data_IF_227503254388
#
_entry.id   IF_227503254388
#
_cell.length_a   1.000
_cell.length_b   1.000
_cell.length_c   1.000
_cell.angle_alpha   90.00
_cell.angle_beta   90.00
_cell.angle_gamma   90.00
#
_symmetry.space_group_name_H-M   'P 1'
#
loop_
_entity.id
_entity.type
_entity.pdbx_description
1 polymer ?
#
# COMPACT_ATOMS: atom_id res chain seq x y z
N UNK A 1 -38.68 2.81 -10.99
CA UNK A 1 -37.19 2.00 -10.66
C UNK A 1 -36.34 2.55 -9.64
N UNK A 2 -37.03 1.50 -9.02
CA UNK A 2 -36.23 2.46 -7.55
C UNK A 2 -34.34 2.93 -8.11
N UNK A 3 -33.88 4.26 -8.13
CA UNK A 3 -32.82 4.52 -7.98
C UNK A 3 -32.19 3.87 -7.00
N UNK A 4 -30.91 3.71 -7.07
CA UNK A 4 -29.70 2.77 -5.83
C UNK A 4 -29.30 4.31 -5.20
N UNK A 5 -29.62 4.07 -3.90
CA UNK A 5 -29.24 5.56 -3.35
C UNK A 5 -27.87 5.30 -3.55
N UNK A 6 -27.32 6.24 -3.18
CA UNK A 6 -25.65 6.78 -3.21
C UNK A 6 -25.22 5.93 -2.37
N UNK A 7 -24.50 5.16 -2.77
CA UNK A 7 -23.58 4.25 -1.70
C UNK A 7 -22.68 5.47 -1.34
N UNK A 8 -22.48 5.86 -0.29
CA UNK A 8 -22.06 7.16 0.72
C UNK A 8 -20.47 6.82 0.39
N UNK A 9 -19.54 6.26 -0.50
CA UNK A 9 -18.40 6.07 -0.47
C UNK A 9 -18.15 4.69 0.28
N UNK A 10 -16.49 4.84 0.39
CA UNK A 10 -15.79 3.34 0.83
C UNK A 10 -15.71 4.13 2.51
N UNK A 11 -16.13 2.83 3.16
CA UNK A 11 -15.71 3.02 4.70
C UNK A 11 -14.47 3.33 5.18
N UNK A 12 -13.67 4.28 6.05
CA UNK A 12 -12.79 3.67 6.69
C UNK A 12 -11.95 2.93 6.91
N UNK A 13 -10.15 2.40 6.56
CA UNK A 13 -10.01 1.04 7.27
C UNK A 13 -9.15 1.54 8.49
N UNK A 14 -9.37 0.90 9.23
CA UNK A 14 -8.80 1.52 10.71
C UNK A 14 -7.26 0.45 10.19
N UNK A 15 -6.05 1.51 10.64
CA UNK A 15 -4.76 0.69 10.28
C UNK A 15 -4.67 -0.19 11.11
N UNK A 16 -3.60 -1.23 10.39
CA UNK A 16 -2.86 -2.67 11.07
C UNK A 16 -2.11 -2.57 12.10
N UNK A 17 -1.83 -3.14 12.92
CA UNK A 17 -1.10 -3.07 14.26
C UNK A 17 0.75 -2.82 13.61
N UNK A 18 0.72 -3.62 12.70
CA UNK A 18 2.00 -3.59 12.16
C UNK A 18 2.39 -3.32 11.12
N UNK A 19 1.79 -1.75 10.82
CA UNK A 19 2.09 -1.10 9.82
C UNK A 19 1.16 0.52 10.40
N UNK A 20 0.70 1.21 8.73
CA UNK A 20 0.18 2.04 8.91
C UNK A 20 -1.32 1.92 7.13
N UNK A 21 -1.55 2.98 7.39
CA UNK A 21 -2.43 3.48 6.04
C UNK A 21 -2.09 5.29 5.45
N UNK A 22 -1.63 5.29 4.87
CA UNK A 22 -1.50 6.85 4.03
C UNK A 22 -2.15 6.98 3.37
N UNK A 23 -3.15 7.76 3.68
CA UNK A 23 -4.50 8.37 3.71
C UNK A 23 -4.11 9.88 3.08
N UNK A 24 -4.26 9.79 1.29
CA UNK A 24 -3.60 10.95 0.80
C UNK A 24 -4.24 12.38 1.08
N UNK A 25 -4.00 13.24 1.20
CA UNK A 25 -4.60 14.34 1.37
C UNK A 25 -5.69 14.96 2.83
N UNK A 26 -5.19 14.00 3.76
CA UNK A 26 -6.50 13.75 4.47
C UNK A 26 -5.46 14.14 6.01
N UNK A 27 -5.24 14.89 7.09
CA UNK A 27 -4.90 15.18 7.98
C UNK A 27 -5.14 13.87 9.24
N UNK A 28 -4.37 13.22 10.31
CA UNK A 28 -4.52 12.56 11.25
C UNK A 28 -5.57 12.86 12.12
N UNK A 29 -6.80 14.57 11.92
CA UNK A 29 -7.76 14.93 12.90
C UNK A 29 -8.64 14.39 11.79
N UNK A 30 -8.82 14.57 10.50
CA UNK A 30 -9.83 14.68 9.45
C UNK A 30 -9.91 12.87 9.05
N UNK A 31 -9.06 11.90 9.35
CA UNK A 31 -9.13 10.78 9.13
C UNK A 31 -9.67 10.21 10.81
N UNK A 32 -9.73 10.70 11.94
CA UNK A 32 -10.11 10.59 12.75
C UNK A 32 -12.25 10.47 12.57
N UNK A 33 -12.49 11.61 11.79
CA UNK A 33 -13.83 12.05 11.39
C UNK A 33 -14.45 11.85 10.71
N UNK A 34 -13.61 10.96 9.38
CA UNK A 34 -14.32 10.97 7.93
C UNK A 34 -14.80 9.68 8.07
N UNK A 35 -15.87 9.26 8.17
CA UNK A 35 -16.74 7.77 8.14
C UNK A 35 -16.86 7.19 6.62
N UNK A 36 -16.69 8.12 5.56
CA UNK A 36 -16.43 7.20 4.37
C UNK A 36 -15.31 8.20 3.06
N UNK A 37 -15.34 7.44 2.57
CA UNK A 37 -14.18 7.76 0.86
C UNK A 37 -14.70 8.05 0.10
N UNK A 38 -14.37 9.13 -0.90
CA UNK A 38 -15.18 9.19 -2.35
C UNK A 38 -14.75 8.22 -2.92
N UNK A 39 -15.51 7.85 -4.69
CA UNK A 39 -15.24 7.43 -5.21
C UNK A 39 -14.14 7.70 -6.17
N UNK A 40 -13.12 6.35 -6.67
CA UNK A 40 -11.67 6.70 -7.06
C UNK A 40 -10.38 7.10 -5.60
N UNK A 41 -10.85 6.94 -4.65
CA UNK A 41 -10.10 7.64 -3.28
C UNK A 41 -8.93 6.54 -3.33
N UNK A 42 -7.52 6.91 -3.26
CA UNK A 42 -6.99 5.51 -2.85
C UNK A 42 -6.36 5.81 -1.74
N UNK A 43 -6.10 4.46 -0.98
CA UNK A 43 -5.38 4.06 0.16
C UNK A 43 -4.16 3.48 -0.02
N UNK A 44 -2.52 3.48 0.48
CA UNK A 44 -1.74 3.15 0.13
C UNK A 44 -1.28 2.43 2.01
N UNK A 45 -1.38 1.10 2.16
CA UNK A 45 -0.53 0.29 3.20
C UNK A 45 1.13 0.50 3.04
N UNK A 46 1.34 0.83 4.44
CA UNK A 46 2.36 0.86 4.74
C UNK A 46 2.74 0.25 5.66
N UNK A 47 3.98 -0.61 5.91
CA UNK A 47 4.53 -1.47 6.83
C UNK A 47 5.99 -0.83 7.50
N UNK A 48 5.65 -1.42 8.89
CA UNK A 48 7.23 -1.31 9.48
C UNK A 48 8.10 -1.36 9.32
N UNK A 49 9.63 -1.01 9.19
CA UNK A 49 10.46 -0.57 8.60
C UNK A 49 11.47 -2.13 8.08
N UNK A 50 11.14 -3.38 8.73
CA UNK A 50 11.64 -4.28 9.32
C UNK A 50 10.22 -5.56 8.61
N UNK A 51 9.20 -5.16 7.82
CA UNK A 51 8.24 -5.82 7.15
C UNK A 51 7.92 -5.53 5.87
N UNK A 52 7.75 -6.45 5.36
CA UNK A 52 6.81 -6.40 3.56
C UNK A 52 5.53 -6.39 3.54
N UNK A 53 4.75 -5.94 2.56
CA UNK A 53 3.38 -5.81 2.34
C UNK A 53 3.06 -7.00 1.51
N UNK A 54 2.23 -7.82 2.13
CA UNK A 54 2.01 -8.95 1.12
C UNK A 54 0.69 -9.18 1.44
N UNK A 55 -0.01 -8.78 -0.31
CA UNK A 55 -1.27 -8.58 -0.65
C UNK A 55 -1.42 -7.20 -1.89
N UNK A 56 -2.54 -6.87 -1.75
CA UNK A 56 -2.40 -5.55 -2.90
C UNK A 56 -2.29 -4.75 -1.79
N UNK A 57 -1.14 -3.19 -1.98
CA UNK A 57 -0.76 -2.29 -1.22
C UNK A 57 -1.35 -1.15 -2.00
N UNK A 58 -2.00 -0.71 -2.61
CA UNK A 58 -3.10 0.16 -2.43
C UNK A 58 -4.09 -0.13 -3.00
N UNK A 59 -5.32 0.17 -2.37
CA UNK A 59 -6.91 0.00 -2.41
C UNK A 59 -7.43 1.61 -2.75
N UNK A 60 -8.40 0.89 -3.90
CA UNK A 60 -9.27 2.01 -4.51
C UNK A 60 -10.81 1.78 -4.39
N UNK A 61 -11.20 3.25 -3.62
CA UNK A 61 -12.83 3.18 -3.68
C UNK A 61 -13.51 3.07 -4.80
N UNK A 62 -14.59 1.76 -4.66
CA UNK A 62 -15.32 2.38 -6.08
C UNK A 62 -16.71 2.44 -6.01
N UNK A 63 -17.58 2.48 -7.12
CA UNK A 63 -18.41 3.16 -7.05
C UNK A 63 -19.66 2.04 -6.21
N UNK A 64 -18.99 0.88 -6.00
CA UNK A 64 -20.14 -0.03 -4.79
C UNK A 64 -19.91 0.18 -3.78
N UNK A 65 -18.97 1.35 -3.18
CA UNK A 65 -19.00 1.33 -1.57
C UNK A 65 -17.86 0.75 -1.20
N UNK A 66 -17.61 -0.38 -2.05
CA UNK A 66 -16.40 -1.02 -1.55
C UNK A 66 -14.88 -0.81 -2.09
N UNK A 67 -13.62 -1.58 -1.88
CA UNK A 67 -12.54 -1.23 -1.88
C UNK A 67 -12.09 -1.84 -3.00
N UNK A 68 -11.48 -1.63 -3.69
CA UNK A 68 -10.76 -3.00 -4.46
C UNK A 68 -10.07 -4.02 -4.19
N UNK A 69 -9.73 -5.31 -4.58
CA UNK A 69 -9.31 -6.30 -4.22
C UNK A 69 -9.96 -6.97 -2.76
N UNK A 70 -10.75 -6.58 -2.04
CA UNK A 70 -11.66 -6.97 -1.32
C UNK A 70 -11.24 -8.33 -0.71
N UNK A 71 -11.34 -9.91 -1.58
CA UNK A 71 -10.77 -10.58 -1.36
C UNK A 71 -8.94 -10.90 -1.52
N UNK A 72 -8.77 -9.96 -1.02
CA UNK A 72 -7.16 -9.98 -0.97
C UNK A 72 -6.44 -9.47 0.42
N UNK A 73 -6.64 -10.15 1.33
CA UNK A 73 -6.08 -8.86 2.16
C UNK A 73 -4.91 -8.62 2.34
N UNK A 74 -4.53 -7.17 2.79
CA UNK A 74 -3.27 -6.89 2.75
C UNK A 74 -2.45 -7.19 4.12
N UNK A 75 -1.25 -7.35 4.29
CA UNK A 75 -0.93 -7.69 5.30
C UNK A 75 1.05 -7.11 5.77
N UNK A 76 1.08 -6.74 7.15
CA UNK A 76 2.80 -7.04 6.90
C UNK A 76 2.95 -8.27 7.56
N UNK A 77 4.45 -8.41 6.84
CA UNK A 77 5.12 -9.58 7.40
C UNK A 77 6.39 -9.31 7.37
N UNK A 78 7.06 -10.44 8.51
CA UNK A 78 8.70 -10.08 8.47
C UNK A 78 9.30 -10.57 7.74
N UNK A 79 10.54 -9.57 7.31
CA UNK A 79 11.17 -10.06 6.21
C UNK A 79 11.72 -11.28 6.04
N UNK A 80 11.90 -12.11 5.55
CA UNK A 80 12.87 -13.48 5.06
C UNK A 80 14.08 -12.92 4.59
N UNK A 81 15.22 -12.98 5.91
CA UNK A 81 16.36 -12.54 5.76
C UNK A 81 16.65 -10.95 6.94
N UNK A 82 17.91 -11.35 7.38
CA UNK A 82 18.42 -10.16 8.56
C UNK A 82 19.07 -9.21 7.95
N UNK A 83 18.34 -8.53 6.66
CA UNK A 83 18.90 -7.60 5.95
C UNK A 83 17.19 -6.32 5.61
N UNK A 84 16.99 -5.85 6.05
CA UNK A 84 15.77 -4.55 6.27
C UNK A 84 15.92 -4.16 4.60
N UNK A 85 17.43 -3.61 4.48
CA UNK A 85 17.69 -2.94 3.02
C UNK A 85 17.32 -3.68 1.83
N UNK A 86 16.96 -5.30 2.34
CA UNK A 86 16.53 -6.08 0.76
C UNK A 86 15.37 -6.18 0.44
N UNK A 87 14.38 -6.04 1.42
CA UNK A 87 13.11 -6.10 1.34
C UNK A 87 12.25 -5.11 0.36
N UNK A 88 13.13 -4.10 1.10
CA UNK A 88 12.11 -2.55 -0.57
C UNK A 88 12.86 -2.27 -1.59
N UNK A 89 13.71 -2.35 -1.68
CA UNK A 89 14.78 -2.86 -3.03
C UNK A 89 13.65 -3.64 -4.15
N UNK A 90 13.33 -2.77 -5.15
CA UNK A 90 12.86 -3.66 -6.47
C UNK A 90 13.93 -4.49 -6.84
N UNK A 91 13.60 -5.51 -6.85
CA UNK A 91 14.55 -6.47 -8.16
C UNK A 91 14.94 -5.72 -9.38
N UNK A 92 16.61 -4.93 -9.00
CA UNK A 92 16.71 -4.39 -10.35
C UNK A 92 17.51 -5.62 -10.78
N UNK A 93 16.61 -6.00 -12.22
CA UNK A 93 17.29 -6.67 -13.22
C UNK A 93 18.62 -6.33 -12.91
N UNK A 94 19.47 -7.84 -12.88
CA UNK A 94 20.41 -7.13 -12.54
C UNK A 94 21.48 -7.20 -13.91
N UNK A 95 21.62 -5.53 -14.29
CA UNK A 95 22.46 -5.42 -15.85
C UNK A 95 23.97 -5.75 -15.35
N UNK A 96 24.36 -7.09 -15.81
CA UNK A 96 25.96 -7.20 -15.78
C UNK A 96 26.61 -6.12 -16.37
N UNK A 97 27.21 -5.16 -15.88
CA UNK A 97 28.18 -4.36 -16.37
C UNK A 97 29.18 -5.17 -16.48
N UNK A 98 29.87 -5.36 -17.40
CA UNK A 98 31.28 -6.26 -17.82
C UNK A 98 32.16 -5.15 -17.22
N UNK A 99 33.17 -5.75 -16.63
CA UNK A 99 34.54 -5.47 -15.57
C UNK A 99 35.22 -5.10 -16.84
N UNK A 100 35.59 -3.35 -16.73
CA UNK A 100 36.87 -2.86 -17.35
C UNK A 100 38.24 -3.81 -16.86
N UNK A 101 39.04 -4.22 -17.44
CA UNK A 101 40.34 -4.53 -16.96
C UNK A 101 41.29 -3.63 -16.64
N UNK A 102 41.84 -3.26 -15.64
CA UNK A 102 42.71 -2.14 -15.42
C UNK A 102 44.19 -2.03 -16.25
N UNK A 103 44.17 -1.48 -16.81
CA UNK A 103 45.38 -1.51 -17.58
C UNK A 103 46.40 -0.45 -16.73
N UNK A 104 47.26 -1.20 -15.64
CA UNK A 104 48.56 0.05 -14.87
C UNK A 104 49.02 -0.01 -16.17
N UNK A 105 50.03 1.20 -15.82
CA UNK A 105 51.20 1.40 -16.68
C UNK A 105 52.46 1.19 -15.93
#
# INVERSE_FOLDING_TARGET
>A
MLSPSPTPGCQIIHPPRDGGIRYRGLTPEEVQSVRFLPFDYEIEYVCRPDREIVGPKVRKCQRNGTWTAMGHPSRCRECPGHRHHHCHRPRAHHHHHPHKPSTSP
#
